data_IF_593488563054
#
_entry.id   IF_593488563054
#
_cell.length_a   1.000
_cell.length_b   1.000
_cell.length_c   1.000
_cell.angle_alpha   90.00
_cell.angle_beta   90.00
_cell.angle_gamma   90.00
#
_symmetry.space_group_name_H-M   'P 1'
#
loop_
_entity.id
_entity.type
_entity.pdbx_description
1 polymer ?
#
# COMPACT_ATOMS: atom_id res chain seq x y z
N UNK A 1 -1.00 -35.68 71.75
CA UNK A 1 -1.70 -33.95 72.06
C UNK A 1 -1.43 -33.15 71.78
N UNK A 2 -1.55 -32.50 70.65
CA UNK A 2 -2.09 -30.73 70.75
C UNK A 2 -2.45 -30.53 69.17
N UNK A 3 -3.86 -30.24 68.92
CA UNK A 3 -4.19 -29.47 67.71
C UNK A 3 -3.93 -28.24 67.56
N UNK A 4 -3.60 -27.68 66.76
CA UNK A 4 -3.65 -26.11 66.44
C UNK A 4 -4.02 -25.98 65.03
N UNK A 5 -4.72 -25.11 64.29
CA UNK A 5 -5.59 -24.46 63.62
C UNK A 5 -5.35 -23.47 62.80
N UNK A 6 -5.63 -23.14 61.63
CA UNK A 6 -5.68 -22.36 61.18
C UNK A 6 -4.05 -21.17 60.47
N UNK A 7 -3.87 -21.18 59.17
CA UNK A 7 -4.70 -20.08 58.00
C UNK A 7 -4.60 -20.60 56.51
N UNK A 8 -5.86 -20.29 55.68
CA UNK A 8 -5.75 -20.57 54.67
C UNK A 8 -5.77 -19.15 54.32
N UNK A 9 -4.40 -18.94 53.35
CA UNK A 9 -4.88 -17.58 53.21
C UNK A 9 -5.63 -17.35 51.29
N UNK A 10 -6.47 -17.01 51.46
CA UNK A 10 -7.08 -16.75 50.26
C UNK A 10 -6.43 -15.47 49.30
N UNK A 11 -5.87 -15.70 48.35
CA UNK A 11 -5.03 -14.85 47.47
C UNK A 11 -6.09 -14.41 46.74
N UNK A 12 -6.91 -12.80 46.80
CA UNK A 12 -8.13 -12.22 46.17
C UNK A 12 -6.79 -12.05 44.82
N UNK A 13 -7.48 -12.91 43.58
CA UNK A 13 -7.08 -12.10 42.64
C UNK A 13 -8.11 -11.55 41.94
N UNK A 14 -7.58 -10.12 42.34
CA UNK A 14 -8.19 -8.80 41.62
C UNK A 14 -8.26 -9.01 40.15
N UNK A 15 -9.50 -9.72 39.46
CA UNK A 15 -9.59 -9.66 38.05
C UNK A 15 -9.69 -7.92 37.61
N UNK A 16 -8.61 -7.57 36.87
CA UNK A 16 -8.23 -6.50 35.94
C UNK A 16 -9.06 -7.03 34.72
N UNK A 17 -10.17 -6.23 34.67
CA UNK A 17 -11.08 -6.42 33.13
C UNK A 17 -10.30 -5.97 32.58
N UNK A 18 -9.14 -6.15 31.50
CA UNK A 18 -8.83 -6.07 30.29
C UNK A 18 -9.95 -5.81 29.42
N UNK A 19 -10.49 -4.20 29.65
CA UNK A 19 -11.02 -3.85 27.87
C UNK A 19 -10.50 -4.54 26.83
N UNK A 20 -11.44 -4.71 26.28
CA UNK A 20 -11.22 -6.20 25.15
C UNK A 20 -10.57 -5.92 24.24
N UNK A 21 -9.41 -7.01 23.74
CA UNK A 21 -8.99 -6.93 22.72
C UNK A 21 -10.25 -6.95 21.22
N UNK A 22 -10.72 -6.02 20.98
CA UNK A 22 -11.47 -6.23 20.24
C UNK A 22 -11.30 -7.05 19.19
N UNK A 23 -12.48 -8.13 19.38
CA UNK A 23 -12.33 -9.68 18.39
C UNK A 23 -12.20 -9.42 16.87
N UNK A 24 -10.64 -9.36 16.15
CA UNK A 24 -10.85 -9.10 14.87
C UNK A 24 -12.13 -9.55 13.46
N UNK A 25 -12.26 -8.82 13.09
CA UNK A 25 -14.22 -8.81 12.49
C UNK A 25 -13.27 -10.14 11.27
N UNK A 26 -13.65 -12.01 11.50
CA UNK A 26 -13.09 -12.40 10.71
C UNK A 26 -13.26 -12.43 9.00
N UNK A 27 -12.13 -12.78 8.09
CA UNK A 27 -12.50 -12.24 7.14
C UNK A 27 -14.00 -12.84 6.33
N UNK A 28 -14.29 -12.27 5.04
CA UNK A 28 -16.18 -12.24 5.05
C UNK A 28 -15.96 -13.97 4.59
N UNK A 29 -16.96 -14.48 5.27
CA UNK A 29 -17.56 -15.78 5.47
C UNK A 29 -17.93 -15.91 4.50
N UNK A 30 -17.74 -17.14 3.68
CA UNK A 30 -18.11 -18.47 3.05
C UNK A 30 -19.38 -18.23 2.33
N UNK A 31 -19.12 -17.61 1.04
CA UNK A 31 -20.02 -17.00 -0.35
C UNK A 31 -19.65 -16.37 -1.52
N UNK A 32 -19.14 -14.68 -0.48
CA UNK A 32 -19.00 -14.15 -1.60
C UNK A 32 -17.80 -14.38 -2.94
N UNK A 33 -16.64 -15.17 -2.49
CA UNK A 33 -15.68 -15.65 -2.86
C UNK A 33 -15.66 -16.97 -3.44
N UNK A 34 -17.05 -17.64 -3.47
CA UNK A 34 -17.78 -18.98 -3.93
C UNK A 34 -17.30 -19.46 -5.18
N UNK A 35 -17.46 -18.13 -6.33
CA UNK A 35 -16.36 -18.13 -7.57
C UNK A 35 -15.33 -18.43 -8.00
N UNK A 36 -14.46 -17.87 -6.72
CA UNK A 36 -12.87 -17.78 -6.45
C UNK A 36 -11.73 -18.31 -5.70
N UNK A 37 -12.07 -19.81 -5.32
CA UNK A 37 -12.14 -20.60 -3.50
C UNK A 37 -10.53 -20.60 -3.62
N UNK A 38 -9.65 -20.41 -4.19
CA UNK A 38 -8.39 -20.22 -4.13
C UNK A 38 -8.19 -18.35 -3.27
N UNK A 39 -8.54 -17.36 -4.11
CA UNK A 39 -8.20 -16.41 -3.95
C UNK A 39 -9.35 -16.76 -2.29
N UNK A 40 -10.17 -16.90 -1.86
CA UNK A 40 -10.54 -16.96 -0.86
C UNK A 40 -9.95 -17.44 0.42
N UNK A 41 -8.87 -18.73 -0.24
CA UNK A 41 -7.82 -19.31 0.77
C UNK A 41 -7.10 -18.30 1.05
N UNK A 42 -6.38 -17.59 -0.32
CA UNK A 42 -5.17 -16.88 -0.20
C UNK A 42 -5.39 -15.55 1.15
N UNK A 43 -7.06 -15.02 1.04
CA UNK A 43 -7.72 -14.25 2.20
C UNK A 43 -7.57 -14.42 3.45
N UNK A 44 -7.88 -15.81 3.23
CA UNK A 44 -8.16 -16.22 4.76
C UNK A 44 -6.80 -17.00 5.64
N UNK A 45 -5.82 -17.34 4.69
CA UNK A 45 -4.72 -18.33 5.54
C UNK A 45 -3.55 -17.15 5.18
N UNK A 46 -3.30 -16.64 4.21
CA UNK A 46 -2.15 -15.53 3.96
C UNK A 46 -2.71 -14.09 4.29
N UNK A 47 -3.33 -13.15 4.22
CA UNK A 47 -3.85 -12.18 4.42
C UNK A 47 -4.48 -11.72 5.69
N UNK A 48 -5.33 -12.42 6.54
CA UNK A 48 -5.71 -12.18 7.76
C UNK A 48 -5.46 -13.62 8.67
N UNK A 49 -5.02 -14.38 8.09
CA UNK A 49 -4.44 -15.56 8.77
C UNK A 49 -2.61 -14.96 9.26
N UNK A 50 -1.78 -14.77 8.79
CA UNK A 50 -0.41 -14.26 8.51
C UNK A 50 -0.38 -12.51 8.76
N UNK A 51 -0.63 -11.90 7.46
CA UNK A 51 0.15 -10.69 7.24
C UNK A 51 -0.53 -9.63 8.32
N UNK A 52 -1.88 -9.58 8.66
CA UNK A 52 -2.41 -8.53 9.45
C UNK A 52 -2.04 -9.28 10.74
N UNK A 53 -1.57 -9.77 11.28
CA UNK A 53 -0.97 -10.58 12.74
C UNK A 53 0.25 -10.53 12.72
N UNK A 54 1.21 -10.00 12.03
CA UNK A 54 2.23 -10.28 11.80
C UNK A 54 2.77 -8.64 13.10
N UNK A 55 3.50 -8.81 14.11
CA UNK A 55 4.01 -8.06 15.33
C UNK A 55 4.49 -7.16 14.58
N UNK A 56 5.19 -6.58 13.61
CA UNK A 56 5.98 -5.62 13.57
C UNK A 56 5.49 -4.49 12.53
N UNK A 57 4.22 -4.27 12.52
CA UNK A 57 3.10 -3.11 11.99
C UNK A 57 2.12 -3.35 13.40
N UNK A 58 1.64 -2.54 13.73
CA UNK A 58 0.34 -2.55 15.05
C UNK A 58 -0.91 -2.83 14.29
N UNK A 59 -2.10 -3.24 14.12
CA UNK A 59 -3.32 -3.22 13.75
C UNK A 59 -3.99 -1.80 13.39
N UNK A 60 -3.89 -0.75 14.55
CA UNK A 60 -4.02 0.35 14.08
C UNK A 60 -3.42 1.32 13.07
N UNK A 61 -2.37 0.65 12.66
CA UNK A 61 -1.27 1.28 12.01
C UNK A 61 -1.81 0.66 10.27
N UNK A 62 -1.70 -0.98 10.53
CA UNK A 62 -2.20 -1.38 9.52
C UNK A 62 -3.44 -1.02 8.98
N UNK A 63 -4.84 -1.07 9.25
CA UNK A 63 -6.12 0.05 9.08
C UNK A 63 -5.83 1.61 8.70
N UNK A 64 -4.84 2.33 8.76
CA UNK A 64 -4.66 3.18 8.68
C UNK A 64 -3.97 3.60 7.21
N UNK A 65 -2.88 2.02 7.23
CA UNK A 65 -2.41 2.18 5.73
C UNK A 65 -3.59 1.84 4.86
N UNK A 66 -4.01 0.82 5.65
CA UNK A 66 -5.56 -0.04 4.35
C UNK A 66 -6.34 0.84 3.48
N UNK A 67 -6.76 1.96 4.62
CA UNK A 67 -7.90 2.72 4.26
C UNK A 67 -7.07 3.84 3.37
N UNK A 68 -5.68 4.44 3.34
CA UNK A 68 -5.21 5.18 2.80
C UNK A 68 -4.82 4.68 1.10
N UNK A 69 -4.17 3.03 0.84
CA UNK A 69 -4.21 2.70 -0.32
C UNK A 69 -5.95 2.57 -0.99
N UNK A 70 -6.90 2.07 -0.25
CA UNK A 70 -7.99 1.69 -0.55
C UNK A 70 -8.90 3.19 -1.42
N UNK A 71 -8.75 4.17 -0.49
CA UNK A 71 -8.92 5.49 -1.10
C UNK A 71 -7.92 5.93 -2.49
N UNK A 72 -7.01 5.23 -2.54
CA UNK A 72 -5.85 5.95 -3.59
C UNK A 72 -6.43 5.20 -4.64
N UNK A 73 -6.62 3.93 -4.56
CA UNK A 73 -6.87 2.74 -5.54
C UNK A 73 -8.40 2.90 -6.09
N UNK A 74 -9.04 3.88 -5.20
CA UNK A 74 -11.02 3.93 -5.78
C UNK A 74 -11.71 2.72 -5.32
N UNK A 75 -10.83 2.10 -4.30
CA UNK A 75 -11.17 0.80 -3.74
C UNK A 75 -12.96 1.01 -2.78
N UNK A 76 -13.87 1.38 -3.27
CA UNK A 76 -14.83 2.28 -2.52
C UNK A 76 -15.34 0.93 -1.52
N UNK A 77 -15.73 0.10 -2.10
CA UNK A 77 -16.25 -1.53 -0.79
C UNK A 77 -15.27 -1.59 0.34
N UNK A 78 -14.11 -2.04 -0.31
CA UNK A 78 -12.90 -1.89 0.63
C UNK A 78 -12.74 -0.73 1.83
N UNK A 79 -13.34 0.36 1.48
CA UNK A 79 -12.74 1.88 2.15
C UNK A 79 -13.79 1.46 3.44
N UNK A 80 -15.02 1.19 2.85
CA UNK A 80 -15.94 0.64 4.12
C UNK A 80 -15.91 -0.07 5.31
N UNK A 81 -15.59 -1.68 4.39
CA UNK A 81 -14.72 -2.24 5.61
C UNK A 81 -13.65 -1.91 6.59
N UNK A 82 -12.86 -1.44 6.16
CA UNK A 82 -11.59 -0.91 6.79
C UNK A 82 -11.68 0.24 7.43
N UNK A 83 -12.21 1.03 6.82
CA UNK A 83 -13.15 2.22 7.86
C UNK A 83 -13.52 2.02 9.59
N UNK A 84 -14.57 1.16 9.42
CA UNK A 84 -14.97 -0.26 10.45
C UNK A 84 -13.84 -0.77 11.26
N UNK A 85 -13.21 -1.60 10.66
CA UNK A 85 -12.13 -1.96 10.90
C UNK A 85 -10.85 -1.31 11.72
N UNK A 86 -10.66 0.04 11.07
CA UNK A 86 -9.87 1.04 11.63
C UNK A 86 -10.22 1.90 12.92
N UNK A 87 -11.92 1.75 13.09
CA UNK A 87 -12.43 2.02 14.66
C UNK A 87 -12.08 1.37 15.69
N UNK A 88 -12.24 -0.11 15.02
CA UNK A 88 -11.82 -1.37 16.21
C UNK A 88 -10.72 -1.70 16.13
N UNK A 89 -9.73 -0.94 15.44
CA UNK A 89 -8.34 -1.00 15.68
C UNK A 89 -7.62 0.20 16.57
N UNK A 90 -8.59 1.28 16.81
CA UNK A 90 -8.34 2.22 17.95
C UNK A 90 -8.12 3.67 16.65
N UNK A 91 -8.15 3.65 15.82
CA UNK A 91 -8.61 4.93 15.21
C UNK A 91 -9.87 5.79 15.56
N UNK A 92 -9.56 6.82 15.74
CA UNK A 92 -10.44 7.73 15.83
C UNK A 92 -11.31 8.60 14.65
N UNK A 93 -12.32 8.71 14.79
CA UNK A 93 -12.54 9.67 13.50
C UNK A 93 -12.07 10.68 12.96
N UNK A 94 -11.42 11.65 14.20
CA UNK A 94 -10.53 12.40 13.44
C UNK A 94 -9.50 12.40 12.20
N UNK A 95 -8.67 11.22 13.18
CA UNK A 95 -7.76 10.41 12.51
C UNK A 95 -8.29 9.81 11.15
N UNK A 96 -9.20 9.56 10.98
CA UNK A 96 -9.39 8.94 9.48
C UNK A 96 -10.23 9.92 8.70
N UNK A 97 -10.57 10.56 9.63
CA UNK A 97 -11.29 12.32 8.46
C UNK A 97 -10.17 13.24 7.75
N UNK A 98 -9.16 13.05 9.41
CA UNK A 98 -7.36 13.71 8.72
C UNK A 98 -6.79 13.53 7.38
N UNK A 99 -6.86 11.48 7.65
CA UNK A 99 -6.10 10.44 6.82
C UNK A 99 -6.61 11.19 5.50
N UNK A 100 -7.75 10.91 4.93
CA UNK A 100 -9.10 11.22 3.97
C UNK A 100 -8.11 12.74 3.14
N UNK A 101 -8.76 13.49 3.90
CA UNK A 101 -7.99 15.24 3.81
C UNK A 101 -6.60 14.89 3.57
N UNK A 102 -5.61 14.21 3.84
CA UNK A 102 -4.34 14.27 3.75
C UNK A 102 -4.08 12.98 2.50
N UNK A 103 -4.51 12.34 2.04
CA UNK A 103 -4.30 11.04 1.19
C UNK A 103 -4.82 11.83 -0.33
N UNK A 104 -5.92 13.00 0.49
CA UNK A 104 -6.34 13.50 -1.26
C UNK A 104 -5.35 14.86 -1.67
N UNK A 105 -4.44 14.35 -1.17
CA UNK A 105 -3.84 15.59 -1.77
C UNK A 105 -2.22 14.88 -2.58
N UNK A 106 -2.64 13.62 -2.26
CA UNK A 106 -1.27 12.70 -2.87
C UNK A 106 -2.06 11.44 -3.74
N UNK A 107 -3.44 11.71 -3.86
CA UNK A 107 -4.35 10.59 -5.04
C UNK A 107 -5.29 11.74 -5.73
N UNK A 108 -5.62 12.99 -5.49
CA UNK A 108 -6.61 13.66 -5.95
C UNK A 108 -7.49 13.94 -5.63
N UNK A 109 -8.72 15.08 -5.73
CA UNK A 109 -9.94 15.82 -4.93
C UNK A 109 -10.96 14.14 -5.10
N UNK A 110 -11.13 13.69 -6.41
CA UNK A 110 -12.33 12.81 -6.54
C UNK A 110 -12.19 11.67 -5.29
N UNK A 111 -11.04 10.93 -5.51
CA UNK A 111 -10.80 9.83 -3.98
C UNK A 111 -11.08 10.38 -3.19
N UNK A 112 -10.49 11.22 -2.42
CA UNK A 112 -10.91 12.05 -1.18
C UNK A 112 -12.41 11.94 -0.73
N UNK A 113 -13.31 12.78 -1.71
CA UNK A 113 -14.73 13.20 -1.45
C UNK A 113 -15.23 11.61 -1.77
N UNK A 114 -15.03 10.86 -2.43
CA UNK A 114 -15.29 9.29 -2.21
C UNK A 114 -15.24 8.19 -0.80
N UNK A 115 -14.11 8.63 -0.43
CA UNK A 115 -13.87 8.43 0.90
C UNK A 115 -14.41 9.18 1.62
N UNK A 116 -14.73 10.43 1.83
CA UNK A 116 -15.34 11.03 2.60
C UNK A 116 -16.63 10.23 3.40
N UNK A 117 -17.10 10.21 1.91
CA UNK A 117 -18.96 9.92 1.89
C UNK A 117 -19.11 8.44 2.23
N UNK A 118 -18.18 7.67 1.97
CA UNK A 118 -17.87 6.01 2.78
C UNK A 118 -17.86 6.08 4.17
N UNK A 119 -16.63 6.95 4.65
CA UNK A 119 -16.50 7.17 6.07
C UNK A 119 -17.63 8.08 6.67
N UNK A 120 -18.14 8.68 6.23
CA UNK A 120 -19.37 9.57 7.05
C UNK A 120 -21.00 8.16 7.09
N UNK A 121 -20.50 7.54 6.32
CA UNK A 121 -21.55 6.64 6.40
C UNK A 121 -21.36 5.48 7.38
N UNK A 122 -20.53 5.09 7.69
CA UNK A 122 -19.92 4.60 8.58
C UNK A 122 -19.91 4.66 9.87
N UNK A 123 -19.60 6.33 10.40
CA UNK A 123 -19.68 6.88 11.17
C UNK A 123 -21.60 7.10 11.85
N UNK A 124 -22.24 7.19 10.73
CA UNK A 124 -23.45 7.14 11.14
C UNK A 124 -23.98 5.80 11.53
N UNK A 125 -23.63 5.16 11.05
CA UNK A 125 -23.98 3.36 11.35
C UNK A 125 -23.07 3.77 13.15
N UNK A 126 -22.67 4.08 13.60
CA UNK A 126 -21.73 3.41 14.35
C UNK A 126 -22.44 4.67 15.58
N UNK A 127 -23.31 5.78 14.88
CA UNK A 127 -23.86 6.46 15.83
C UNK A 127 -22.73 7.78 16.43
N UNK A 128 -21.70 8.10 15.50
CA UNK A 128 -20.62 8.77 15.57
C UNK A 128 -20.37 9.98 14.84
N UNK A 129 -20.02 10.98 15.94
CA UNK A 129 -20.60 12.15 15.39
C UNK A 129 -19.40 13.21 14.45
N UNK A 130 -19.95 13.72 13.34
CA UNK A 130 -18.49 14.01 12.34
C UNK A 130 -17.55 14.79 12.79
N UNK A 131 -16.32 14.72 12.76
CA UNK A 131 -15.53 16.07 13.48
C UNK A 131 -14.88 16.41 12.49
N UNK A 132 -15.24 17.79 11.99
CA UNK A 132 -14.14 18.03 11.10
C UNK A 132 -13.20 18.43 11.41
N UNK A 133 -11.53 18.12 10.08
CA UNK A 133 -10.42 18.47 10.82
C UNK A 133 -10.14 19.55 11.06
N UNK A 134 -8.87 20.03 12.30
CA UNK A 134 -8.96 21.06 12.42
C UNK A 134 -8.11 21.88 11.67
N UNK A 135 -8.70 22.98 10.92
CA UNK A 135 -7.77 23.85 9.87
C UNK A 135 -7.23 25.17 10.46
N UNK A 136 -5.76 25.27 10.69
CA UNK A 136 -5.07 26.76 11.22
C UNK A 136 -5.94 27.47 10.40
N UNK A 137 -6.58 28.23 9.83
CA UNK A 137 -6.73 29.16 8.57
C UNK A 137 -5.91 30.69 8.69
N UNK A 138 -5.05 30.73 9.94
CA UNK A 138 -3.89 31.38 9.81
C UNK A 138 -2.66 30.85 10.49
N UNK A 139 -1.79 30.72 10.03
CA UNK A 139 -0.51 29.66 10.24
C UNK A 139 0.62 30.72 9.23
N UNK A 140 1.73 31.81 9.86
CA UNK A 140 2.76 31.68 9.89
C UNK A 140 3.58 31.22 8.36
N UNK A 141 3.35 31.15 7.50
CA UNK A 141 4.52 30.87 6.26
C UNK A 141 5.86 30.16 7.12
N UNK A 142 5.81 28.84 6.48
CA UNK A 142 6.97 27.95 6.85
C UNK A 142 8.18 28.66 6.21
N UNK A 143 9.36 29.05 7.12
CA UNK A 143 10.18 29.47 6.63
C UNK A 143 11.82 29.45 6.86
N UNK A 144 12.79 28.41 6.01
CA UNK A 144 12.87 28.21 4.63
C UNK A 144 11.52 27.43 4.03
N UNK A 145 11.16 28.05 2.91
CA UNK A 145 10.15 26.50 2.31
C UNK A 145 10.89 25.35 2.01
N UNK A 146 9.69 23.96 2.27
CA UNK A 146 10.02 23.21 2.13
C UNK A 146 11.06 22.49 0.67
N UNK A 147 10.74 23.50 -0.02
CA UNK A 147 11.24 23.06 -1.77
C UNK A 147 11.34 24.41 -2.28
N UNK A 148 12.62 25.07 -1.80
CA UNK A 148 12.96 26.56 -2.48
C UNK A 148 13.10 26.19 -3.96
N UNK A 149 12.30 27.26 -4.65
CA UNK A 149 12.76 27.45 -6.21
C UNK A 149 12.38 25.72 -7.09
N UNK A 150 11.37 25.33 -6.75
CA UNK A 150 10.76 24.10 -7.15
C UNK A 150 9.88 24.79 -8.29
N UNK A 151 9.70 24.03 -9.47
CA UNK A 151 8.54 24.57 -10.31
C UNK A 151 9.25 26.28 -11.21
N UNK A 152 9.48 26.38 -11.55
CA UNK A 152 10.02 27.67 -11.86
C UNK A 152 9.24 28.21 -13.06
N UNK A 153 8.84 27.41 -13.86
CA UNK A 153 8.12 27.33 -15.04
C UNK A 153 6.45 27.43 -14.52
N UNK A 154 6.09 26.87 -13.36
CA UNK A 154 4.48 27.09 -12.69
C UNK A 154 4.52 27.44 -11.06
N UNK A 155 4.58 28.90 -10.86
CA UNK A 155 5.00 29.23 -9.70
C UNK A 155 4.09 29.03 -8.85
N UNK A 156 2.55 29.21 -9.18
CA UNK A 156 1.40 28.55 -8.29
C UNK A 156 1.61 26.95 -7.42
N UNK A 157 1.99 26.21 -8.86
CA UNK A 157 2.09 25.04 -8.36
C UNK A 157 2.62 24.97 -7.57
N UNK A 158 3.94 25.98 -6.87
CA UNK A 158 5.81 26.12 -6.23
C UNK A 158 4.33 26.58 -4.68
N UNK A 159 3.52 27.37 -4.96
CA UNK A 159 2.61 27.95 -3.91
C UNK A 159 2.14 26.93 -2.88
N UNK A 160 1.48 26.19 -4.18
CA UNK A 160 0.68 25.21 -3.24
C UNK A 160 1.35 24.33 -2.53
N UNK A 161 2.39 23.49 -2.84
CA UNK A 161 3.26 22.80 -2.50
C UNK A 161 4.22 23.18 -1.32
N UNK A 162 4.53 24.50 -1.33
CA UNK A 162 5.02 24.97 -0.03
C UNK A 162 3.97 25.44 1.03
N UNK A 163 3.16 25.75 0.57
CA UNK A 163 1.65 26.70 1.77
C UNK A 163 1.24 25.78 2.08
N UNK A 164 0.29 25.14 0.89
CA UNK A 164 -0.63 24.32 1.48
C UNK A 164 -0.34 22.46 2.12
N UNK A 165 0.58 21.68 0.94
CA UNK A 165 1.36 20.74 1.32
C UNK A 165 1.76 21.14 2.64
N UNK A 166 2.79 21.39 2.39
CA UNK A 166 3.97 21.59 3.33
C UNK A 166 3.65 22.47 4.44
N UNK A 167 3.28 23.16 4.76
CA UNK A 167 3.05 24.07 5.15
C UNK A 167 1.63 24.63 6.00
N UNK A 168 0.66 23.90 5.88
CA UNK A 168 -0.58 23.53 5.76
C UNK A 168 -0.83 21.93 6.34
N UNK A 169 -1.41 21.20 5.65
CA UNK A 169 -1.69 19.84 5.46
C UNK A 169 -0.68 19.17 6.52
N UNK A 170 0.25 18.97 5.67
CA UNK A 170 1.32 18.55 6.89
C UNK A 170 1.45 17.99 8.22
N UNK A 171 1.04 19.91 9.21
CA UNK A 171 1.33 20.48 10.11
C UNK A 171 -0.08 20.27 10.75
N UNK A 172 -1.03 20.00 10.30
CA UNK A 172 -2.15 20.07 11.27
C UNK A 172 -1.97 19.04 12.13
N UNK A 173 -2.85 18.70 13.40
CA UNK A 173 -2.39 18.52 14.74
C UNK A 173 -3.22 16.63 14.80
N UNK A 174 -4.46 17.02 14.04
CA UNK A 174 -5.44 15.38 13.86
C UNK A 174 -4.61 14.40 13.82
N UNK A 175 -3.72 14.39 13.06
CA UNK A 175 -2.71 12.34 12.50
C UNK A 175 -1.33 13.40 12.68
N UNK A 176 -0.49 12.58 13.48
CA UNK A 176 0.69 12.53 13.53
C UNK A 176 1.59 12.46 12.46
N UNK A 177 2.98 13.32 12.40
CA UNK A 177 4.09 13.14 11.48
C UNK A 177 4.75 11.89 10.78
N UNK A 178 4.31 11.11 11.93
CA UNK A 178 4.94 9.77 11.34
C UNK A 178 3.35 8.93 10.81
N UNK A 179 2.10 9.24 11.30
CA UNK A 179 0.94 8.21 10.97
C UNK A 179 1.26 8.87 9.32
N UNK A 180 1.27 10.30 9.07
CA UNK A 180 1.23 10.79 7.58
C UNK A 180 2.25 10.10 6.79
N UNK A 181 3.22 9.80 7.40
CA UNK A 181 4.16 9.42 6.67
C UNK A 181 3.97 7.78 6.10
N UNK A 182 3.30 7.22 7.53
CA UNK A 182 2.98 5.10 6.77
C UNK A 182 2.11 6.05 5.84
N UNK A 183 1.07 6.88 5.84
CA UNK A 183 0.07 6.85 4.64
C UNK A 183 0.93 7.22 3.65
N UNK A 184 1.64 8.08 3.25
CA UNK A 184 2.11 8.54 2.05
C UNK A 184 3.01 7.55 1.59
N UNK A 185 3.73 7.31 2.19
CA UNK A 185 4.55 5.78 1.89
C UNK A 185 3.90 4.46 1.23
N UNK A 186 2.72 4.51 1.68
CA UNK A 186 1.66 3.49 1.24
C UNK A 186 1.07 3.56 0.08
N UNK A 187 0.69 5.04 -0.02
CA UNK A 187 0.01 5.60 -1.24
C UNK A 187 0.83 5.37 -2.28
N UNK A 188 2.06 6.41 -2.14
CA UNK A 188 2.99 6.00 -3.16
C UNK A 188 3.95 5.36 -3.75
N UNK A 189 3.84 3.53 -2.73
CA UNK A 189 3.95 2.37 -3.21
C UNK A 189 2.39 1.95 -4.19
N UNK A 190 1.30 2.06 -3.67
CA UNK A 190 0.37 1.86 -4.15
C UNK A 190 0.12 2.37 -5.44
N UNK A 191 0.44 3.52 -5.86
CA UNK A 191 0.24 4.04 -7.05
C UNK A 191 1.59 3.90 -8.01
N UNK A 192 2.76 3.37 -7.37
CA UNK A 192 3.84 3.75 -8.35
C UNK A 192 4.75 4.92 -8.41
N UNK A 193 4.43 5.55 -7.46
CA UNK A 193 5.28 6.69 -7.83
C UNK A 193 6.29 6.57 -6.79
N UNK A 194 7.48 6.26 -7.75
CA UNK A 194 8.74 6.07 -7.21
C UNK A 194 9.96 6.74 -6.68
N UNK A 195 9.66 8.27 -7.86
CA UNK A 195 10.48 9.68 -6.97
C UNK A 195 9.92 10.19 -5.56
N UNK A 196 8.49 9.77 -5.34
CA UNK A 196 7.86 10.49 -4.16
C UNK A 196 7.85 9.38 -3.15
N UNK A 197 7.71 8.06 -3.56
CA UNK A 197 8.12 6.94 -2.59
C UNK A 197 9.66 6.96 -2.10
N UNK A 198 10.25 7.24 -2.93
CA UNK A 198 11.98 7.53 -2.44
C UNK A 198 12.43 9.14 -1.42
N UNK A 199 11.46 9.89 -1.84
CA UNK A 199 11.55 11.20 -0.63
C UNK A 199 11.03 10.90 0.45
N UNK A 200 9.56 10.10 0.62
CA UNK A 200 8.83 9.97 1.51
C UNK A 200 9.08 8.92 2.31
N UNK A 201 9.89 7.84 1.98
CA UNK A 201 10.76 6.69 2.60
C UNK A 201 11.84 7.54 3.85
N UNK A 202 12.70 8.87 2.78
CA UNK A 202 13.53 9.53 3.93
C UNK A 202 13.00 10.17 4.78
N UNK A 203 11.70 10.90 4.61
CA UNK A 203 10.68 11.72 5.34
C UNK A 203 9.98 10.84 6.38
N UNK A 204 9.73 9.98 6.03
CA UNK A 204 9.49 8.90 7.18
C UNK A 204 10.16 7.97 8.45
N UNK A 205 11.58 8.04 8.04
CA UNK A 205 12.54 7.48 8.87
C UNK A 205 13.02 8.71 9.59
N UNK A 206 13.29 10.00 9.34
CA UNK A 206 12.60 11.24 10.05
C UNK A 206 11.72 11.87 10.96
N UNK A 207 10.75 11.32 11.27
CA UNK A 207 9.25 11.24 11.42
C UNK A 207 9.31 10.31 12.41
N UNK A 208 10.38 9.34 12.40
CA UNK A 208 10.22 8.19 13.43
C UNK A 208 9.58 7.35 12.82
N UNK A 209 9.07 6.84 11.81
CA UNK A 209 8.85 5.51 10.93
C UNK A 209 9.77 4.49 11.00
N UNK A 210 10.61 3.69 11.44
CA UNK A 210 12.00 2.42 11.58
C UNK A 210 11.34 1.77 10.36
N UNK A 211 12.82 1.39 9.83
CA UNK A 211 13.14 0.00 9.18
C UNK A 211 12.14 -1.05 8.93
N UNK A 212 11.57 -2.10 10.30
CA UNK A 212 11.29 -3.22 10.39
C UNK A 212 9.18 -2.69 10.00
N UNK A 213 9.11 -1.51 10.19
CA UNK A 213 7.71 -0.70 9.82
C UNK A 213 7.71 -0.85 8.25
N UNK A 214 8.40 -0.35 7.98
CA UNK A 214 8.98 -0.06 6.39
C UNK A 214 8.74 -1.57 5.45
N UNK A 215 9.46 -1.92 6.04
CA UNK A 215 9.61 -3.49 5.60
C UNK A 215 7.99 -3.87 5.50
N UNK A 216 7.13 -3.93 6.92
CA UNK A 216 6.19 -4.62 7.13
C UNK A 216 4.73 -3.93 6.05
N UNK A 217 5.13 -2.43 6.38
CA UNK A 217 4.15 -1.49 5.33
C UNK A 217 4.48 -2.00 3.41
N UNK A 218 5.67 -2.09 3.49
CA UNK A 218 5.70 -3.01 1.99
C UNK A 218 5.45 -4.16 1.74
N UNK A 219 4.70 -5.42 2.52
CA UNK A 219 4.52 -6.71 2.63
C UNK A 219 2.86 -6.46 2.85
N UNK A 220 2.52 -5.67 3.39
CA UNK A 220 1.14 -5.51 3.89
C UNK A 220 0.62 -5.16 2.45
N UNK A 221 1.15 -3.98 2.22
CA UNK A 221 0.25 -2.83 0.73
C UNK A 221 0.35 -4.15 -0.68
N UNK A 222 1.66 -5.08 -0.50
CA UNK A 222 1.76 -6.30 -1.40
C UNK A 222 -0.14 -6.52 -2.30
N UNK A 223 -0.83 -6.71 -0.89
CA UNK A 223 -2.05 -7.34 -1.01
C UNK A 223 -2.84 -6.66 -1.39
N UNK A 224 -2.87 -5.19 -1.31
CA UNK A 224 -3.96 -4.36 -1.77
C UNK A 224 -3.76 -3.43 -3.04
N UNK A 225 -2.08 -3.74 -3.31
CA UNK A 225 -1.79 -3.01 -4.42
C UNK A 225 -0.86 -3.60 -5.82
N UNK A 226 -0.81 -5.38 -5.15
CA UNK A 226 -0.09 -6.39 -5.80
C UNK A 226 1.61 -6.27 -5.23
N UNK A 227 1.74 -7.60 -5.71
CA UNK A 227 2.97 -7.81 -5.42
C UNK A 227 4.50 -7.24 -6.03
N UNK A 228 4.16 -6.91 -7.38
CA UNK A 228 5.08 -5.65 -8.14
C UNK A 228 5.45 -4.53 -7.72
N UNK A 229 3.92 -3.83 -7.18
CA UNK A 229 4.30 -2.59 -6.06
C UNK A 229 5.22 -2.61 -5.06
N UNK A 230 5.43 -4.15 -4.51
CA UNK A 230 6.24 -4.41 -3.31
C UNK A 230 7.30 -4.64 -3.34
N UNK A 231 7.68 -5.29 -4.60
CA UNK A 231 9.25 -5.67 -5.27
C UNK A 231 9.80 -4.14 -5.55
N UNK A 232 9.10 -3.19 -6.53
CA UNK A 232 9.54 -1.65 -6.77
C UNK A 232 9.97 -1.43 -5.46
N UNK A 233 9.18 -1.17 -4.30
CA UNK A 233 9.06 -0.29 -3.30
C UNK A 233 10.39 -0.72 -1.97
N UNK A 234 10.66 -1.97 -2.21
CA UNK A 234 11.51 -3.10 -1.80
C UNK A 234 13.01 -2.62 -2.01
N UNK A 235 12.92 -2.34 -3.40
CA UNK A 235 14.36 -1.83 -4.17
C UNK A 235 14.16 -0.25 -3.95
N UNK A 236 13.75 0.26 -3.77
CA UNK A 236 13.53 1.67 -3.69
C UNK A 236 13.58 2.04 -2.26
N UNK A 237 12.85 1.63 -1.52
CA UNK A 237 13.43 1.61 0.43
C UNK A 237 14.79 0.95 0.32
N UNK A 238 15.86 0.14 0.12
CA UNK A 238 16.99 -0.66 -0.19
C UNK A 238 18.06 0.26 -0.72
N UNK A 239 17.84 1.20 -1.92
CA UNK A 239 18.31 2.48 -1.74
C UNK A 239 18.30 3.28 -1.03
N UNK A 240 16.99 4.05 -0.16
CA UNK A 240 17.26 4.95 0.37
C UNK A 240 18.05 4.54 2.10
N UNK A 241 17.87 3.36 2.41
CA UNK A 241 18.54 2.66 3.52
C UNK A 241 20.11 2.43 3.67
N UNK A 242 20.38 1.90 2.47
CA UNK A 242 21.62 2.12 2.22
C UNK A 242 22.54 3.62 1.83
N UNK A 243 21.54 4.69 1.16
CA UNK A 243 22.25 5.79 1.11
C UNK A 243 22.31 6.86 2.46
N UNK A 244 21.47 6.18 3.46
CA UNK A 244 21.46 6.67 5.08
C UNK A 244 22.43 5.40 5.93
N UNK A 245 23.05 4.50 5.40
CA UNK A 245 24.29 4.14 5.96
C UNK A 245 23.33 3.16 6.99
N UNK A 246 22.23 2.52 7.10
CA UNK A 246 21.43 1.72 8.13
C UNK A 246 21.36 0.40 7.56
N UNK A 247 21.80 -0.22 9.24
CA UNK A 247 21.80 -1.95 8.50
C UNK A 247 20.39 -2.77 7.78
N UNK A 248 21.07 -3.56 6.82
CA UNK A 248 20.47 -4.47 6.19
C UNK A 248 20.69 -5.84 6.08
N UNK A 249 19.45 -6.90 6.56
CA UNK A 249 20.09 -8.71 6.44
C UNK A 249 20.73 -8.94 4.77
N UNK A 250 21.51 -9.53 4.97
CA UNK A 250 21.23 -10.24 3.53
C UNK A 250 20.22 -11.25 3.33
N UNK A 251 19.41 -10.93 2.22
CA UNK A 251 17.85 -11.51 1.99
C UNK A 251 18.23 -11.06 0.46
N UNK A 252 17.10 -11.50 -0.08
CA UNK A 252 16.95 -11.16 -1.40
C UNK A 252 16.16 -9.22 -1.68
N UNK A 253 14.84 -9.42 -0.77
CA UNK A 253 14.51 -8.02 -0.14
C UNK A 253 15.02 -7.15 1.13
N UNK A 254 16.55 -7.08 1.16
CA UNK A 254 17.18 -6.44 2.27
C UNK A 254 16.41 -5.89 2.87
N UNK A 255 15.40 -4.73 2.18
CA UNK A 255 14.87 -3.64 3.07
C UNK A 255 12.87 -4.11 3.08
N UNK A 256 12.39 -5.10 2.38
CA UNK A 256 11.73 -6.27 3.26
C UNK A 256 11.67 -7.69 3.34
N UNK A 257 12.59 -8.30 3.98
CA UNK A 257 12.39 -9.04 4.12
C UNK A 257 11.21 -10.20 4.34
N UNK A 258 10.24 -9.87 4.80
CA UNK A 258 9.14 -10.27 4.69
C UNK A 258 8.20 -10.39 3.65
N UNK A 259 8.70 -10.04 2.42
CA UNK A 259 8.59 -9.87 1.00
C UNK A 259 8.55 -11.57 0.20
N UNK A 260 9.78 -11.92 0.65
CA UNK A 260 10.63 -13.01 0.29
C UNK A 260 9.41 -14.00 0.13
N UNK A 261 8.66 -14.60 1.44
CA UNK A 261 8.01 -15.81 1.38
C UNK A 261 6.68 -15.83 0.56
N UNK A 262 6.17 -14.33 0.19
CA UNK A 262 5.38 -13.93 -0.63
C UNK A 262 5.64 -14.32 -1.68
N UNK A 263 6.59 -13.73 -2.52
CA UNK A 263 7.55 -14.14 -3.94
C UNK A 263 7.93 -15.88 -4.10
N UNK A 264 8.41 -16.03 -3.02
CA UNK A 264 8.49 -17.30 -3.11
C UNK A 264 7.41 -18.63 -3.20
N UNK A 265 6.74 -18.36 -1.99
CA UNK A 265 5.25 -19.25 -1.86
C UNK A 265 4.26 -18.98 -2.56
N UNK A 266 3.21 -17.76 -1.87
CA UNK A 266 2.16 -17.10 -2.82
C UNK A 266 2.64 -17.09 -4.63
N UNK A 267 3.22 -16.44 -4.71
CA UNK A 267 3.65 -16.20 -6.21
C UNK A 267 3.99 -17.18 -6.72
N UNK A 268 4.95 -17.52 -6.28
CA UNK A 268 5.42 -18.68 -7.09
C UNK A 268 4.32 -20.38 -7.12
N UNK A 269 3.38 -20.43 -6.13
CA UNK A 269 2.35 -21.31 -6.64
C UNK A 269 1.49 -20.79 -7.20
N UNK A 270 1.09 -19.73 -7.75
CA UNK A 270 0.02 -19.11 -8.72
C UNK A 270 0.66 -19.43 -10.04
N UNK A 271 2.29 -19.98 -10.15
CA UNK A 271 2.77 -20.00 -11.47
C UNK A 271 2.79 -21.52 -12.23
N UNK A 272 2.75 -22.47 -10.93
CA UNK A 272 2.60 -23.89 -10.86
C UNK A 272 0.88 -24.56 -10.86
N UNK A 273 0.48 -23.86 -11.39
CA UNK A 273 -1.04 -24.24 -10.80
C UNK A 273 -1.30 -24.85 -12.24
N UNK A 274 -2.52 -25.95 -12.48
CA UNK A 274 -2.20 -26.85 -13.42
C UNK A 274 -3.27 -26.00 -14.59
N UNK A 275 -3.98 -25.02 -14.50
CA UNK A 275 -5.40 -24.60 -15.08
C UNK A 275 -5.07 -23.29 -16.60
N UNK A 276 -3.68 -22.83 -15.73
CA UNK A 276 -3.33 -22.10 -16.92
C UNK A 276 -1.94 -22.16 -17.15
N UNK A 277 -1.79 -22.48 -18.55
CA UNK A 277 -0.03 -22.84 -19.26
C UNK A 277 0.67 -21.52 -18.71
N UNK A 278 2.17 -21.61 -18.62
CA UNK A 278 2.88 -20.73 -18.52
C UNK A 278 2.63 -19.48 -19.28
N UNK A 279 2.47 -19.66 -21.19
CA UNK A 279 2.18 -18.58 -21.90
C UNK A 279 0.80 -17.80 -21.62
N UNK A 280 -0.34 -18.99 -20.74
CA UNK A 280 -1.20 -18.16 -21.06
C UNK A 280 -1.71 -17.00 -19.66
N UNK A 281 -0.21 -17.04 -18.59
CA UNK A 281 -0.25 -16.62 -17.50
C UNK A 281 1.12 -14.94 -17.73
N UNK A 282 1.75 -15.70 -18.82
CA UNK A 282 2.64 -14.12 -19.43
C UNK A 282 1.83 -13.29 -20.16
N UNK A 283 0.85 -13.91 -20.94
CA UNK A 283 -0.27 -12.92 -21.74
C UNK A 283 -0.85 -11.89 -20.55
N UNK A 284 -1.44 -12.56 -19.52
CA UNK A 284 -2.54 -12.28 -18.43
C UNK A 284 -1.34 -11.12 -17.27
N UNK A 285 -0.63 -11.71 -16.92
CA UNK A 285 0.34 -10.89 -16.81
C UNK A 285 1.36 -9.54 -17.42
N UNK A 286 1.50 -9.63 -18.46
CA UNK A 286 1.79 -8.58 -19.21
C UNK A 286 0.96 -7.70 -19.78
N UNK A 287 -0.50 -8.33 -20.19
CA UNK A 287 -1.57 -7.15 -20.42
C UNK A 287 -2.21 -6.44 -18.76
N UNK A 288 -1.30 -6.71 -17.55
CA UNK A 288 -1.86 -6.01 -16.28
C UNK A 288 -0.76 -5.25 -16.05
N UNK A 289 0.30 -5.49 -15.90
CA UNK A 289 2.08 -4.82 -16.21
C UNK A 289 1.84 -3.50 -17.25
N UNK A 290 1.03 -3.78 -18.25
CA UNK A 290 1.06 -2.77 -19.26
C UNK A 290 -0.08 -1.84 -18.47
N UNK A 291 -0.64 -2.18 -17.87
CA UNK A 291 -2.14 -1.16 -17.20
C UNK A 291 -1.04 -0.48 -15.87
N UNK A 292 -0.36 -0.62 -15.56
CA UNK A 292 0.10 -0.37 -14.31
C UNK A 292 1.46 0.79 -14.57
N UNK A 293 1.61 1.18 -15.79
CA UNK A 293 2.27 2.17 -16.06
C UNK A 293 3.70 1.80 -15.44
N UNK A 294 3.76 1.02 -14.85
CA UNK A 294 5.37 -0.06 -14.10
C UNK A 294 6.73 -0.35 -15.14
N UNK A 295 7.24 0.77 -16.01
CA UNK A 295 8.01 0.00 -17.43
C UNK A 295 9.09 -0.96 -17.00
N UNK A 296 9.48 -1.07 -15.84
CA UNK A 296 10.75 -2.20 -15.23
C UNK A 296 9.89 -3.20 -15.05
N UNK A 297 8.92 -3.25 -14.85
CA UNK A 297 8.00 -4.00 -14.34
C UNK A 297 7.28 -4.93 -16.24
N UNK A 298 7.02 -4.32 -16.61
CA UNK A 298 6.51 -4.71 -18.22
C UNK A 298 7.68 -5.00 -18.78
N UNK A 299 9.10 -4.82 -18.85
CA UNK A 299 10.30 -5.13 -19.49
C UNK A 299 10.04 -6.29 -18.84
N UNK A 300 10.55 -6.96 -17.58
CA UNK A 300 10.64 -8.46 -16.86
C UNK A 300 9.50 -9.37 -17.43
N UNK A 301 8.03 -8.87 -17.10
CA UNK A 301 7.11 -9.75 -17.81
C UNK A 301 7.16 -9.80 -19.23
N UNK A 302 7.28 -9.05 -20.03
CA UNK A 302 8.00 -9.40 -21.35
C UNK A 302 8.84 -10.27 -21.91
N UNK A 303 10.24 -10.15 -21.12
CA UNK A 303 11.26 -11.03 -20.97
C UNK A 303 10.30 -12.46 -20.77
N UNK A 304 10.22 -12.71 -19.72
CA UNK A 304 9.78 -14.11 -19.36
C UNK A 304 8.71 -14.47 -20.37
N UNK A 305 7.80 -13.42 -21.12
CA UNK A 305 6.92 -13.96 -21.88
C UNK A 305 7.26 -14.47 -23.09
N UNK A 306 8.24 -13.88 -23.41
CA UNK A 306 9.23 -14.46 -24.54
C UNK A 306 9.85 -15.81 -24.55
N UNK A 307 10.34 -16.25 -23.05
CA UNK A 307 11.08 -17.88 -22.29
C UNK A 307 10.09 -18.36 -22.24
N UNK A 308 8.26 -18.21 -22.35
CA UNK A 308 7.30 -18.93 -22.12
C UNK A 308 6.67 -19.46 -23.77
N UNK A 309 7.85 -18.48 -24.91
CA UNK A 309 6.85 -19.11 -26.30
C UNK A 309 6.16 -17.93 -26.74
N UNK A 310 5.77 -16.82 -26.01
CA UNK A 310 4.87 -15.57 -26.31
C UNK A 310 6.17 -14.78 -27.81
N UNK A 311 5.63 -14.38 -28.92
CA UNK A 311 6.67 -13.83 -29.83
C UNK A 311 6.40 -12.10 -30.17
N UNK A 312 7.77 -11.86 -30.28
CA UNK A 312 7.40 -10.38 -30.51
C UNK A 312 5.84 -10.07 -31.50
N UNK A 313 5.58 -10.74 -32.20
CA UNK A 313 4.23 -9.99 -33.01
C UNK A 313 3.08 -10.00 -32.04
N UNK A 314 3.26 -11.65 -31.18
CA UNK A 314 1.86 -11.72 -30.23
C UNK A 314 1.55 -10.32 -28.97
N UNK A 315 3.42 -9.85 -28.65
CA UNK A 315 3.43 -8.80 -27.71
C UNK A 315 3.15 -7.65 -28.68
N UNK A 316 2.94 -7.39 -29.64
CA UNK A 316 2.66 -6.07 -30.33
C UNK A 316 1.26 -5.85 -30.05
N UNK A 317 0.42 -7.45 -30.81
CA UNK A 317 -0.78 -7.48 -30.58
C UNK A 317 -1.45 -7.19 -29.41
N UNK A 318 -0.83 -7.88 -28.15
CA UNK A 318 -0.83 -7.78 -26.78
C UNK A 318 -1.47 -6.26 -26.57
N UNK A 319 -0.32 -5.75 -26.92
CA UNK A 319 -0.20 -4.35 -26.77
C UNK A 319 -1.00 -3.02 -27.83
N UNK A 320 -1.43 -3.15 -28.23
CA UNK A 320 -2.35 -2.42 -29.46
C UNK A 320 -3.55 -2.85 -28.87
N UNK A 321 -3.93 -4.08 -28.15
CA UNK A 321 -5.09 -4.33 -28.02
C UNK A 321 -5.48 -3.78 -26.27
N UNK A 322 -4.69 -3.96 -25.58
CA UNK A 322 -4.91 -3.52 -24.07
C UNK A 322 -4.93 -1.72 -24.25
N UNK A 323 -3.80 -1.19 -25.24
CA UNK A 323 -4.42 0.00 -25.04
C UNK A 323 -5.42 0.88 -25.74
N UNK A 324 -6.56 0.06 -26.08
CA UNK A 324 -7.70 0.36 -26.71
C UNK A 324 -8.58 0.47 -25.20
N UNK A 325 -8.25 -0.74 -24.27
CA UNK A 325 -9.46 -0.34 -23.09
C UNK A 325 -8.26 0.49 -21.84
N UNK A 326 -7.02 0.69 -21.83
CA UNK A 326 -6.02 0.85 -20.49
C UNK A 326 -5.92 2.73 -21.01
N UNK A 327 -5.80 3.35 -22.40
CA UNK A 327 -5.29 4.31 -22.66
C UNK A 327 -4.48 4.54 -23.89
N UNK A 328 -4.06 5.07 -24.72
CA UNK A 328 -2.99 5.32 -25.70
C UNK A 328 -1.65 5.40 -24.80
N UNK A 329 -1.78 6.81 -23.48
CA UNK A 329 0.05 6.76 -23.34
C UNK A 329 0.51 5.23 -22.78
N UNK A 330 -0.36 4.65 -22.03
CA UNK A 330 0.26 3.59 -21.74
C UNK A 330 0.64 2.83 -22.82
N UNK A 331 -0.28 2.37 -23.88
CA UNK A 331 0.83 1.85 -25.14
C UNK A 331 1.61 2.30 -26.01
N UNK A 332 1.75 3.75 -25.55
CA UNK A 332 2.86 4.52 -26.37
C UNK A 332 4.20 4.13 -25.56
N UNK A 333 4.12 3.96 -24.26
CA UNK A 333 5.08 3.91 -23.40
C UNK A 333 5.69 2.38 -23.94
N UNK A 334 4.66 1.09 -23.75
CA UNK A 334 4.72 -0.14 -23.63
C UNK A 334 5.36 -0.98 -25.19
N UNK A 335 5.10 0.19 -26.50
CA UNK A 335 5.65 -0.13 -27.51
C UNK A 335 7.31 0.35 -27.16
N UNK A 336 7.51 1.28 -26.52
CA UNK A 336 9.42 1.98 -26.92
C UNK A 336 9.39 0.64 -26.01
N UNK A 337 9.41 0.19 -25.02
CA UNK A 337 10.02 -0.72 -24.05
C UNK A 337 10.09 -1.57 -24.66
N UNK A 338 9.11 -2.62 -25.40
CA UNK A 338 9.13 -3.51 -26.57
C UNK A 338 9.88 -3.59 -27.84
N UNK A 339 10.04 -2.10 -28.08
CA UNK A 339 11.14 -2.00 -29.26
C UNK A 339 12.44 -2.16 -28.77
N UNK A 340 13.01 -1.47 -27.84
CA UNK A 340 14.07 -1.60 -27.10
C UNK A 340 14.57 -3.18 -26.71
N UNK A 341 13.30 -3.87 -26.12
CA UNK A 341 13.66 -4.88 -25.16
C UNK A 341 14.16 -5.92 -26.94
N UNK A 342 13.34 -5.79 -27.84
CA UNK A 342 13.59 -6.63 -29.04
C UNK A 342 15.15 -6.35 -29.78
N UNK A 343 14.94 -5.17 -30.18
CA UNK A 343 16.11 -4.35 -30.49
C UNK A 343 17.24 -5.06 -30.01
N UNK A 344 17.79 -5.00 -28.02
CA UNK A 344 18.85 -5.36 -27.66
C UNK A 344 18.73 -7.10 -27.51
N UNK A 345 17.49 -7.87 -27.97
CA UNK A 345 17.81 -9.34 -27.55
C UNK A 345 18.35 -9.63 -29.69
N UNK A 346 18.23 -8.87 -30.20
CA UNK A 346 18.30 -9.27 -31.65
C UNK A 346 17.17 -9.82 -32.24
N UNK A 347 15.93 -9.41 -31.98
CA UNK A 347 14.54 -10.46 -32.11
C UNK A 347 14.08 -9.51 -33.54
N UNK A 348 13.39 -9.85 -33.87
CA UNK A 348 12.64 -9.95 -35.10
C UNK A 348 11.58 -8.59 -34.86
N UNK A 349 11.81 -7.50 -35.59
CA UNK A 349 10.47 -6.53 -34.93
C UNK A 349 9.02 -6.82 -36.08
N UNK A 350 8.01 -6.74 -34.92
CA UNK A 350 6.70 -6.61 -35.61
C UNK A 350 6.50 -6.07 -36.74
N UNK A 351 5.68 -6.95 -37.40
CA UNK A 351 5.27 -6.55 -38.99
C UNK A 351 3.64 -5.16 -38.75
#
# INVERSE_FOLDING_TARGET
MRRSRIALQLFLITFVLASGAAAQTPAPTGGALAGSPYLGQILREDLYGDIWLRPGLSPRDRSLVTIAVNQSLYATEEIRAHVRRGLDNGLTQAEIAELIAHVLVYSGFPTGVNAARVATEVFQERNLPAVPPSSPRNREPVVPPAYPNSFPSTPYLAALLNEWVYGEVWERPDLSKRDRSLATIAVAQAMGASSELRSHLGRGLDNGVTQAEIGELIAHVAFYSGIPSAVNASRVAAAVFEARNLPMPQAEFPAAPYLEPLVDGLLAETWERPDLSARERSLITMAVAQTLYSTDELRSQMERALENGITPQEISELIAQVTLYSGFPMGVNSSRTAGALFQERGLPMPR
#
